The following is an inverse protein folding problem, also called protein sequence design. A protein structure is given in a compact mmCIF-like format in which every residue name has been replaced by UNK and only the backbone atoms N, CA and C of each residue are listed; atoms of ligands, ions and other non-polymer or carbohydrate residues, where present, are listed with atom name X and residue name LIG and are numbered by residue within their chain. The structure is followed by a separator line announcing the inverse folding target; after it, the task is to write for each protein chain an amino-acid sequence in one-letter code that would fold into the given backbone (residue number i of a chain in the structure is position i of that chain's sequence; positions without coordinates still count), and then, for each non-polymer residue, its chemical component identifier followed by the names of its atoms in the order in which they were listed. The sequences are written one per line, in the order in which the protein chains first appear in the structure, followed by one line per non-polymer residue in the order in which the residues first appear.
data_IF_451665579104
#
_entry.id   IF_451665579104
#
_cell.length_a   1.000
_cell.length_b   1.000
_cell.length_c   1.000
_cell.angle_alpha   90.00
_cell.angle_beta   90.00
_cell.angle_gamma   90.00
#
_symmetry.space_group_name_H-M   'P 1'
#
loop_
_entity.id
_entity.type
_entity.pdbx_description
1 polymer ?
#
# COMPACT_ATOMS: atom_id res chain seq x y z
N UNK A 1 13.14 -77.29 -32.50
CA UNK A 1 13.54 -76.16 -31.18
C UNK A 1 12.90 -74.59 -32.05
N UNK A 2 11.37 -74.75 -32.77
CA UNK A 2 11.41 -73.66 -33.92
C UNK A 2 9.92 -73.83 -33.77
N UNK A 3 9.12 -74.36 -32.56
CA UNK A 3 7.52 -74.06 -32.68
C UNK A 3 7.46 -73.13 -31.40
N UNK A 4 7.89 -73.69 -30.38
CA UNK A 4 8.01 -73.05 -28.93
C UNK A 4 7.66 -71.20 -29.07
N UNK A 5 8.81 -70.81 -29.65
CA UNK A 5 9.55 -69.36 -29.53
C UNK A 5 8.15 -68.74 -30.49
N UNK A 6 7.60 -69.01 -31.50
CA UNK A 6 6.65 -68.30 -32.24
C UNK A 6 5.39 -68.02 -31.27
N UNK A 7 4.94 -69.20 -30.83
CA UNK A 7 3.93 -68.90 -29.75
C UNK A 7 3.80 -68.27 -28.88
N UNK A 8 5.02 -68.25 -28.07
CA UNK A 8 5.56 -67.26 -27.13
C UNK A 8 5.51 -65.44 -27.56
N UNK A 9 6.06 -65.35 -28.92
CA UNK A 9 6.16 -64.23 -28.92
C UNK A 9 4.75 -63.67 -29.48
N UNK A 10 4.12 -64.42 -29.81
CA UNK A 10 2.18 -63.92 -30.67
C UNK A 10 1.60 -63.47 -29.16
N UNK A 11 1.82 -63.87 -28.12
CA UNK A 11 0.79 -64.42 -27.01
C UNK A 11 1.70 -62.94 -26.20
N UNK A 12 2.97 -62.51 -26.57
CA UNK A 12 3.80 -61.12 -25.87
C UNK A 12 3.23 -59.89 -26.62
N UNK A 13 3.01 -59.96 -28.03
CA UNK A 13 2.95 -58.48 -29.05
C UNK A 13 0.99 -58.51 -28.27
N UNK A 14 -0.09 -60.04 -28.34
CA UNK A 14 -1.11 -59.70 -28.46
C UNK A 14 -1.39 -59.11 -26.81
N UNK A 15 -0.37 -59.29 -25.94
CA UNK A 15 -0.81 -58.81 -24.49
C UNK A 15 -0.18 -57.24 -24.44
N UNK A 16 0.82 -56.95 -25.00
CA UNK A 16 1.26 -55.53 -25.09
C UNK A 16 0.47 -54.64 -25.61
N UNK A 17 -0.05 -55.28 -27.22
CA UNK A 17 -0.96 -54.60 -28.02
C UNK A 17 -2.40 -54.54 -26.94
N UNK A 18 -2.86 -55.20 -26.42
CA UNK A 18 -3.88 -55.12 -25.28
C UNK A 18 -3.53 -54.02 -24.01
N UNK A 19 -2.61 -54.03 -24.05
CA UNK A 19 -1.82 -52.81 -22.72
C UNK A 19 -1.96 -51.78 -22.87
N UNK A 20 -1.82 -51.51 -24.45
CA UNK A 20 -1.36 -50.08 -24.72
C UNK A 20 -2.45 -49.47 -25.52
N UNK A 21 -3.49 -50.15 -25.87
CA UNK A 21 -5.35 -49.90 -26.18
C UNK A 21 -5.93 -49.52 -24.44
N UNK A 22 -5.62 -49.77 -23.75
CA UNK A 22 -5.86 -49.31 -22.27
C UNK A 22 -5.43 -48.36 -21.48
N UNK A 23 -4.87 -47.81 -22.09
CA UNK A 23 -4.30 -46.03 -21.60
C UNK A 23 -5.79 -45.25 -21.46
N UNK A 24 -5.93 -44.91 -20.42
CA UNK A 24 -7.40 -44.47 -20.08
C UNK A 24 -7.71 -42.99 -20.60
N UNK A 25 -8.73 -42.50 -21.18
CA UNK A 25 -8.93 -41.56 -21.47
C UNK A 25 -9.25 -40.81 -20.47
N UNK A 26 -9.74 -41.75 -19.55
CA UNK A 26 -10.25 -41.42 -18.13
C UNK A 26 -9.31 -40.38 -17.47
N UNK A 27 -7.94 -40.40 -17.41
CA UNK A 27 -7.13 -39.02 -16.51
C UNK A 27 -7.07 -37.91 -17.51
N UNK A 28 -7.44 -37.61 -18.86
CA UNK A 28 -7.51 -36.58 -19.32
C UNK A 28 -8.37 -35.45 -18.93
N UNK A 29 -9.82 -36.53 -19.10
CA UNK A 29 -11.38 -35.72 -18.71
C UNK A 29 -11.28 -36.28 -17.22
N UNK A 30 -10.78 -36.28 -16.31
CA UNK A 30 -10.72 -36.19 -14.67
C UNK A 30 -9.88 -35.02 -14.74
N UNK A 31 -9.01 -34.86 -15.21
CA UNK A 31 -8.00 -33.59 -15.25
C UNK A 31 -8.63 -32.21 -15.75
N UNK A 32 -9.12 -32.64 -16.68
CA UNK A 32 -10.11 -31.46 -16.78
C UNK A 32 -11.04 -31.06 -16.51
N UNK A 33 -11.90 -32.09 -15.83
CA UNK A 33 -12.92 -31.76 -14.75
C UNK A 33 -12.57 -30.78 -13.31
N UNK A 34 -11.12 -31.20 -12.72
CA UNK A 34 -10.70 -30.62 -11.52
C UNK A 34 -10.18 -29.39 -12.16
N UNK A 35 -9.82 -29.37 -13.03
CA UNK A 35 -9.40 -28.14 -13.60
C UNK A 35 -10.41 -27.09 -13.58
N UNK A 36 -11.68 -27.31 -14.39
CA UNK A 36 -12.90 -26.94 -13.98
C UNK A 36 -13.44 -26.03 -12.59
N UNK A 37 -13.53 -27.49 -12.01
CA UNK A 37 -13.53 -26.90 -10.57
C UNK A 37 -13.07 -26.42 -9.84
N UNK A 38 -11.99 -26.29 -10.50
CA UNK A 38 -10.68 -25.50 -9.25
C UNK A 38 -11.39 -23.89 -9.16
N UNK A 39 -11.22 -23.46 -11.03
CA UNK A 39 -11.68 -21.80 -11.84
C UNK A 39 -12.69 -22.10 -10.91
N UNK A 40 -13.78 -22.64 -10.63
CA UNK A 40 -15.07 -22.25 -10.36
C UNK A 40 -15.11 -22.05 -8.77
N UNK A 41 -14.34 -22.67 -8.17
CA UNK A 41 -14.44 -22.33 -6.36
C UNK A 41 -13.50 -21.29 -6.32
N UNK A 42 -11.89 -21.55 -7.10
CA UNK A 42 -11.81 -19.90 -7.52
C UNK A 42 -12.31 -18.73 -7.29
N UNK A 43 -13.34 -18.92 -8.38
CA UNK A 43 -14.19 -17.23 -8.81
C UNK A 43 -15.07 -17.04 -7.41
N UNK A 44 -15.35 -18.70 -6.47
CA UNK A 44 -16.17 -17.94 -4.68
C UNK A 44 -15.16 -17.49 -4.20
N UNK A 45 -14.34 -17.69 -4.30
CA UNK A 45 -12.61 -17.17 -3.56
C UNK A 45 -12.18 -15.84 -3.48
N UNK A 46 -12.66 -15.45 -5.02
CA UNK A 46 -12.39 -13.56 -5.26
C UNK A 46 -14.00 -13.60 -4.59
N UNK A 47 -14.86 -13.53 -5.18
CA UNK A 47 -16.07 -13.18 -4.46
C UNK A 47 -16.23 -13.07 -3.06
N UNK A 48 -15.78 -13.78 -2.06
CA UNK A 48 -15.42 -13.88 -0.59
C UNK A 48 -14.82 -12.67 -0.15
N UNK A 49 -13.44 -12.42 -0.83
CA UNK A 49 -12.64 -11.33 -0.41
C UNK A 49 -12.98 -10.02 -1.01
N UNK A 50 -13.68 -9.87 -1.68
CA UNK A 50 -14.65 -8.80 -2.18
C UNK A 50 -15.67 -8.27 -1.28
N UNK A 51 -16.12 -9.40 -0.63
CA UNK A 51 -17.28 -8.73 0.32
C UNK A 51 -16.59 -9.32 1.86
N UNK A 52 -15.71 -8.89 1.79
CA UNK A 52 -14.36 -9.26 3.02
C UNK A 52 -14.60 -10.71 3.88
N UNK A 53 -14.93 -11.65 3.26
CA UNK A 53 -15.18 -12.95 4.15
C UNK A 53 -14.15 -13.46 4.07
N UNK A 54 -13.19 -13.28 4.79
CA UNK A 54 -11.53 -13.25 4.69
C UNK A 54 -11.60 -15.33 5.16
N UNK A 55 -11.79 -15.71 5.79
CA UNK A 55 -12.05 -16.97 6.23
C UNK A 55 -12.66 -17.98 4.87
N UNK A 56 -13.73 -17.76 4.72
CA UNK A 56 -14.74 -18.58 3.58
C UNK A 56 -13.52 -18.31 2.21
N UNK A 57 -13.19 -17.06 2.05
CA UNK A 57 -11.60 -17.09 0.77
C UNK A 57 -10.96 -17.95 0.77
N UNK A 58 -10.26 -18.05 2.10
CA UNK A 58 -8.92 -18.36 2.43
C UNK A 58 -9.06 -20.61 1.95
N UNK A 59 -10.35 -20.83 2.01
CA UNK A 59 -11.69 -22.41 2.36
C UNK A 59 -11.41 -22.27 0.80
N UNK A 60 -12.34 -21.46 -0.17
CA UNK A 60 -12.00 -21.42 -1.43
C UNK A 60 -10.70 -21.83 -2.01
N UNK A 61 -9.69 -20.82 -1.78
CA UNK A 61 -8.73 -20.72 -2.68
C UNK A 61 -7.78 -21.87 -2.12
N UNK A 62 -8.12 -22.65 -1.09
CA UNK A 62 -7.30 -23.48 -0.61
C UNK A 62 -8.14 -25.08 -1.46
N UNK A 63 -9.11 -25.46 -1.54
CA UNK A 63 -10.04 -26.19 -1.91
C UNK A 63 -9.24 -25.88 -3.80
N UNK A 64 -9.63 -24.52 -4.59
CA UNK A 64 -8.95 -24.67 -5.47
C UNK A 64 -7.29 -24.91 -5.80
N UNK A 65 -6.41 -24.94 -4.77
CA UNK A 65 -5.34 -25.61 -4.71
C UNK A 65 -5.27 -26.71 -4.69
N UNK A 66 -6.53 -27.80 -3.62
CA UNK A 66 -5.84 -28.74 -3.93
C UNK A 66 -6.80 -29.85 -4.81
N UNK A 67 -7.40 -29.17 -5.95
CA UNK A 67 -8.00 -29.53 -7.23
C UNK A 67 -6.69 -29.37 -8.28
N UNK A 68 -5.53 -28.42 -8.17
CA UNK A 68 -4.66 -27.79 -8.96
C UNK A 68 -3.89 -27.65 -8.13
N UNK A 69 -2.30 -28.08 -7.79
CA UNK A 69 -1.26 -28.01 -6.79
C UNK A 69 -0.51 -26.33 -7.32
N UNK A 70 -0.72 -26.30 -9.18
CA UNK A 70 0.18 -25.19 -10.10
C UNK A 70 -0.74 -23.85 -10.60
N UNK A 71 -1.60 -24.08 -9.63
CA UNK A 71 -2.48 -22.58 -9.85
C UNK A 71 -2.18 -21.51 -8.81
N UNK A 72 -0.99 -21.00 -9.90
CA UNK A 72 -0.15 -19.62 -9.38
C UNK A 72 -1.46 -18.81 -8.68
N UNK A 73 -2.55 -18.33 -9.68
CA UNK A 73 -3.09 -17.30 -9.19
C UNK A 73 -3.90 -17.69 -7.58
N UNK A 74 -4.31 -18.83 -7.33
CA UNK A 74 -4.81 -19.31 -6.23
C UNK A 74 -3.97 -18.99 -5.11
N UNK A 75 -2.42 -18.99 -5.06
CA UNK A 75 -1.80 -18.89 -4.28
C UNK A 75 -1.81 -17.23 -3.73
N UNK A 76 -1.56 -16.72 -4.92
CA UNK A 76 -1.50 -15.31 -5.13
C UNK A 76 -2.65 -14.42 -4.63
N UNK A 77 -3.77 -15.07 -5.11
CA UNK A 77 -5.32 -14.36 -4.06
C UNK A 77 -4.98 -14.97 -2.70
N UNK A 78 -5.03 -15.84 -2.25
CA UNK A 78 -4.80 -16.50 -1.10
C UNK A 78 -3.65 -15.57 -0.32
N UNK A 79 -2.43 -15.02 -0.30
CA UNK A 79 -1.84 -14.44 -0.21
C UNK A 79 -2.15 -13.15 0.06
N UNK A 80 -2.94 -12.04 -0.95
CA UNK A 80 -3.58 -10.89 -0.86
C UNK A 80 -4.55 -11.24 0.32
N UNK A 81 -5.38 -12.00 0.65
CA UNK A 81 -6.70 -12.85 1.45
C UNK A 81 -6.10 -12.13 3.05
N UNK A 82 -4.23 -13.25 3.16
CA UNK A 82 -4.03 -13.39 4.22
C UNK A 82 -3.26 -11.95 4.45
N UNK A 83 -2.97 -10.85 3.67
CA UNK A 83 -1.99 -10.14 4.04
C UNK A 83 -3.07 -9.22 4.60
N UNK A 84 -4.69 -9.30 4.04
CA UNK A 84 -5.69 -8.41 4.45
C UNK A 84 -6.16 -8.58 5.62
N UNK A 85 -5.44 -9.82 5.91
CA UNK A 85 -6.26 -10.23 7.30
C UNK A 85 -5.36 -10.50 8.37
N UNK A 86 -4.34 -9.51 8.34
CA UNK A 86 -2.95 -9.74 8.31
C UNK A 86 -2.36 -11.17 9.34
N UNK A 87 -2.00 -11.88 8.68
CA UNK A 87 -1.16 -12.99 8.50
C UNK A 87 -0.42 -13.38 7.35
N UNK A 88 0.79 -12.38 7.61
CA UNK A 88 1.91 -11.93 7.13
C UNK A 88 2.78 -13.08 6.59
N UNK A 89 3.13 -13.91 7.96
CA UNK A 89 3.58 -15.71 7.57
C UNK A 89 2.83 -15.97 6.40
N UNK A 90 1.76 -16.66 6.34
CA UNK A 90 0.92 -17.46 5.61
C UNK A 90 0.99 -16.70 3.96
N UNK A 91 0.78 -15.51 4.24
CA UNK A 91 0.86 -14.51 3.21
C UNK A 91 2.16 -14.38 2.35
N UNK A 92 3.10 -14.25 3.21
CA UNK A 92 4.81 -14.66 2.04
C UNK A 92 4.97 -15.94 1.80
N UNK A 93 4.30 -16.98 2.45
CA UNK A 93 4.41 -18.19 2.28
C UNK A 93 3.69 -18.60 0.73
N UNK A 94 2.30 -18.08 0.45
CA UNK A 94 2.05 -18.22 -0.41
C UNK A 94 1.78 -17.44 -1.58
N UNK A 95 2.58 -16.28 -1.55
CA UNK A 95 3.16 -15.52 -2.76
C UNK A 95 4.25 -15.84 -2.72
N UNK A 96 5.37 -16.79 -2.38
CA UNK A 96 6.52 -16.86 -2.71
C UNK A 96 6.53 -18.56 -3.23
N UNK A 97 5.36 -19.00 -3.18
CA UNK A 97 4.72 -20.33 -4.15
C UNK A 97 4.26 -19.86 -4.94
N UNK A 98 2.85 -18.80 -5.21
CA UNK A 98 2.94 -18.21 -6.58
C UNK A 98 4.30 -18.11 -7.69
N UNK A 99 4.85 -17.31 -7.04
CA UNK A 99 6.14 -16.70 -7.88
C UNK A 99 7.26 -18.13 -8.57
N UNK A 100 7.27 -19.11 -7.25
CA UNK A 100 8.25 -20.31 -7.83
C UNK A 100 7.13 -21.11 -8.73
N UNK A 101 5.96 -21.53 -8.88
CA UNK A 101 5.10 -21.62 -10.04
C UNK A 101 4.96 -20.69 -11.24
N UNK A 102 5.30 -19.43 -11.31
CA UNK A 102 4.66 -18.54 -12.42
C UNK A 102 6.16 -17.40 -11.95
N UNK A 103 7.15 -17.45 -12.40
CA UNK A 103 8.03 -16.32 -11.62
C UNK A 103 7.63 -15.16 -12.42
N UNK A 104 6.76 -15.02 -13.51
CA UNK A 104 6.06 -13.58 -14.12
C UNK A 104 5.05 -13.49 -13.91
N UNK A 105 4.74 -13.81 -12.81
CA UNK A 105 3.28 -13.60 -11.93
C UNK A 105 3.24 -12.00 -11.46
N UNK A 106 3.03 -11.04 -12.23
CA UNK A 106 3.08 -9.51 -11.48
C UNK A 106 2.31 -9.41 -10.46
N UNK A 107 1.15 -9.95 -10.17
CA UNK A 107 0.24 -9.77 -9.13
C UNK A 107 1.29 -10.36 -7.66
N UNK A 108 1.48 -11.32 -7.51
CA UNK A 108 2.06 -12.04 -7.00
C UNK A 108 3.51 -11.63 -5.94
N UNK A 109 4.22 -10.94 -7.21
CA UNK A 109 5.43 -10.41 -6.98
C UNK A 109 5.44 -8.84 -5.80
N UNK A 110 3.52 -7.93 -6.70
CA UNK A 110 3.20 -6.96 -6.25
C UNK A 110 2.81 -7.63 -4.63
N UNK A 111 2.06 -8.55 -4.15
CA UNK A 111 1.39 -8.75 -2.96
C UNK A 111 2.42 -9.16 -2.46
N UNK A 112 3.62 -9.83 -2.86
CA UNK A 112 4.89 -10.53 -1.41
C UNK A 112 5.34 -8.80 -1.23
N UNK A 113 5.52 -7.73 -2.29
CA UNK A 113 5.80 -6.47 -2.11
C UNK A 113 5.21 -5.58 -0.97
N UNK A 114 4.01 -5.77 -1.36
CA UNK A 114 2.96 -5.61 0.05
C UNK A 114 3.09 -5.58 1.01
N UNK A 115 3.08 -6.95 1.32
CA UNK A 115 3.25 -7.46 2.52
C UNK A 115 4.99 -7.54 3.25
N UNK A 116 5.59 -7.07 2.67
CA UNK A 116 7.13 -6.54 3.34
C UNK A 116 6.98 -5.63 3.38
N UNK A 117 6.24 -4.30 2.92
CA UNK A 117 6.23 -2.66 3.46
C UNK A 117 5.22 -2.83 4.48
N UNK A 118 4.32 -4.18 4.43
CA UNK A 118 3.74 -3.48 5.84
C UNK A 118 3.96 -4.27 7.08
N UNK A 119 5.02 -5.37 7.09
CA UNK A 119 5.71 -5.37 7.80
C UNK A 119 7.02 -4.52 8.36
N UNK A 120 7.25 -3.25 7.35
CA UNK A 120 8.56 -2.67 7.80
C UNK A 120 9.84 -2.99 7.17
N UNK A 121 9.58 -4.17 5.88
CA UNK A 121 10.57 -4.67 5.05
C UNK A 121 11.04 -4.12 3.98
N UNK A 122 11.29 -2.93 3.55
CA UNK A 122 11.17 -1.97 2.50
C UNK A 122 12.19 -2.42 1.97
N UNK A 123 13.62 -2.92 2.34
CA UNK A 123 14.48 -3.64 1.02
C UNK A 123 13.99 -4.69 0.34
N UNK A 124 13.52 -5.40 0.84
CA UNK A 124 12.52 -6.60 0.22
C UNK A 124 11.05 -6.34 -0.63
N UNK A 125 10.33 -5.54 0.14
CA UNK A 125 9.76 -4.71 -0.85
C UNK A 125 10.03 -4.40 -2.27
N UNK A 126 10.91 -3.59 -2.14
CA UNK A 126 12.07 -2.75 -3.64
C UNK A 126 12.55 -3.67 -4.24
N UNK A 127 12.70 -5.10 -3.32
CA UNK A 127 13.33 -6.03 -4.59
C UNK A 127 12.46 -6.47 -5.25
N UNK A 128 10.84 -7.00 -4.92
CA UNK A 128 9.74 -7.30 -5.20
C UNK A 128 9.13 -6.85 -6.41
N UNK A 129 9.06 -5.23 -5.62
CA UNK A 129 8.59 -4.45 -7.34
C UNK A 129 9.77 -4.04 -8.04
N UNK A 130 10.88 -4.10 -8.32
CA UNK A 130 11.94 -3.96 -9.16
C UNK A 130 12.02 -5.27 -10.15
N UNK A 131 11.25 -6.66 -9.21
CA UNK A 131 10.84 -7.43 -10.48
C UNK A 131 9.53 -7.58 -11.50
N UNK A 132 8.96 -6.71 -10.62
CA UNK A 132 7.73 -6.54 -11.89
C UNK A 132 7.88 -5.53 -12.82
N UNK A 133 8.85 -4.19 -12.03
CA UNK A 133 9.28 -3.55 -13.25
C UNK A 133 10.18 -3.51 -14.35
N UNK A 134 11.21 -4.77 -13.92
CA UNK A 134 11.87 -5.98 -15.56
C UNK A 134 11.07 -6.25 -15.97
N UNK A 135 10.00 -6.52 -15.92
CA UNK A 135 8.83 -7.29 -16.98
C UNK A 135 8.17 -5.94 -17.31
N UNK A 136 7.36 -5.02 -16.64
CA UNK A 136 6.79 -4.00 -16.89
C UNK A 136 7.41 -2.93 -16.43
N UNK A 137 8.05 -1.94 -17.05
CA UNK A 137 9.06 -1.04 -16.95
C UNK A 137 7.33 0.09 -16.49
N UNK A 138 6.52 0.16 -16.79
CA UNK A 138 5.22 1.02 -16.65
C UNK A 138 4.23 0.49 -15.89
N UNK A 139 4.58 -0.43 -14.96
CA UNK A 139 3.50 -0.51 -14.16
C UNK A 139 3.52 0.34 -12.80
N UNK A 140 2.65 1.22 -12.71
CA UNK A 140 2.43 2.56 -12.01
C UNK A 140 2.37 2.15 -10.70
N UNK A 141 1.56 0.77 -10.49
CA UNK A 141 1.56 0.61 -9.08
C UNK A 141 2.86 0.10 -8.48
N UNK A 142 3.66 -0.74 -9.45
CA UNK A 142 4.82 -0.87 -8.82
C UNK A 142 5.99 0.28 -8.68
N UNK A 143 5.79 1.15 -9.33
CA UNK A 143 6.60 2.49 -9.65
C UNK A 143 6.00 3.25 -8.31
N UNK A 144 5.11 3.27 -8.06
CA UNK A 144 4.25 4.34 -6.38
C UNK A 144 4.59 3.50 -5.16
N UNK A 145 4.50 2.41 -5.52
CA UNK A 145 5.18 1.56 -3.95
C UNK A 145 6.58 1.65 -3.83
N UNK A 146 7.69 1.17 -4.45
CA UNK A 146 8.85 1.40 -4.76
C UNK A 146 9.13 2.49 -4.44
N UNK A 147 8.58 3.86 -5.19
CA UNK A 147 8.81 5.15 -4.67
C UNK A 147 8.27 5.43 -3.28
N UNK A 148 7.14 4.89 -2.47
CA UNK A 148 6.82 4.76 -1.14
C UNK A 148 8.03 3.63 -0.19
N UNK A 149 8.86 2.81 -0.46
CA UNK A 149 9.59 1.79 0.21
C UNK A 149 10.62 2.71 0.36
N UNK A 150 11.24 3.00 -1.04
CA UNK A 150 12.38 4.23 -0.95
C UNK A 150 12.01 5.30 0.03
N UNK A 151 11.04 5.93 -0.13
CA UNK A 151 10.51 7.25 1.04
C UNK A 151 10.99 6.55 2.70
N UNK A 152 10.66 5.82 2.57
CA UNK A 152 10.58 5.30 3.70
C UNK A 152 12.23 5.03 4.61
N UNK A 153 13.15 4.30 3.64
CA UNK A 153 14.62 4.05 3.27
C UNK A 153 15.31 5.57 3.20
N UNK A 154 14.62 6.42 3.04
CA UNK A 154 15.11 7.63 2.76
C UNK A 154 16.41 7.78 1.48
N UNK A 155 16.09 6.77 1.07
CA UNK A 155 16.18 7.04 -0.66
C UNK A 155 16.02 7.86 -1.01
N UNK A 156 15.49 9.25 -0.95
CA UNK A 156 14.97 9.92 -1.81
C UNK A 156 15.34 10.27 -3.34
N UNK A 157 16.30 10.06 -4.04
CA UNK A 157 16.33 10.25 -5.27
C UNK A 157 15.68 9.53 -6.10
N UNK A 158 16.18 8.22 -5.22
CA UNK A 158 15.16 6.62 -6.36
C UNK A 158 13.65 6.99 -5.98
N UNK A 159 13.26 7.78 -5.13
CA UNK A 159 11.53 7.77 -4.58
C UNK A 159 11.46 9.21 -5.86
N UNK A 160 11.85 9.75 -5.70
CA UNK A 160 11.74 10.81 -7.25
C UNK A 160 11.74 10.67 -8.47
N UNK A 161 12.80 9.76 -8.22
CA UNK A 161 12.80 9.29 -9.85
C UNK A 161 11.43 7.95 -9.86
N UNK A 162 11.00 7.18 -9.14
CA UNK A 162 9.74 6.96 -9.40
C UNK A 162 8.81 7.78 -10.13
N UNK A 163 8.15 8.68 -8.74
CA UNK A 163 7.51 9.74 -9.29
C UNK A 163 7.17 10.47 -10.98
N UNK A 164 8.54 10.93 -10.79
CA UNK A 164 8.86 11.50 -12.31
C UNK A 164 8.45 10.51 -13.54
N UNK A 165 9.03 9.06 -13.40
CA UNK A 165 8.07 8.13 -14.38
C UNK A 165 6.65 7.99 -14.45
N UNK A 166 6.27 8.09 -13.01
CA UNK A 166 4.51 8.20 -13.34
C UNK A 166 3.98 9.38 -13.79
N UNK A 167 4.50 10.43 -12.84
CA UNK A 167 3.85 11.80 -13.66
C UNK A 167 4.17 12.01 -15.30
N UNK A 168 5.38 11.30 -15.77
CA UNK A 168 5.25 11.55 -17.60
C UNK A 168 4.01 10.67 -18.32
N UNK A 169 4.39 9.16 -17.64
CA UNK A 169 3.00 8.27 -18.18
C UNK A 169 1.89 9.00 -17.85
N UNK A 170 1.41 9.20 -16.86
CA UNK A 170 -0.16 9.76 -16.66
C UNK A 170 -0.32 11.22 -16.82
N UNK A 171 0.22 11.81 -17.54
CA UNK A 171 0.27 12.98 -18.95
C UNK A 171 -1.54 12.96 -19.43
N UNK A 172 -1.65 11.50 -20.08
CA UNK A 172 -2.31 11.27 -21.06
C UNK A 172 -3.75 10.17 -20.43
N UNK A 173 -3.24 9.90 -19.23
CA UNK A 173 -4.30 8.93 -18.35
C UNK A 173 -4.90 9.29 -16.95
N UNK A 174 -5.98 9.55 -16.96
CA UNK A 174 -7.02 9.80 -15.65
C UNK A 174 -6.49 8.58 -14.78
N UNK A 175 -6.25 7.17 -15.17
CA UNK A 175 -6.44 6.52 -13.99
C UNK A 175 -5.33 6.64 -12.90
N UNK A 176 -4.74 7.53 -12.63
CA UNK A 176 -4.04 7.58 -11.50
C UNK A 176 -3.95 9.04 -11.18
N UNK A 177 -4.62 9.17 -9.72
CA UNK A 177 -4.64 10.69 -9.30
C UNK A 177 -3.28 10.98 -9.03
N UNK A 178 -2.96 12.17 -10.27
CA UNK A 178 -1.60 12.97 -10.20
C UNK A 178 -1.52 14.08 -9.15
N UNK A 179 -2.07 14.48 -8.69
CA UNK A 179 -2.66 15.22 -7.07
C UNK A 179 -1.40 14.88 -6.34
N UNK A 180 -1.98 13.20 -5.94
CA UNK A 180 -1.01 12.59 -4.77
C UNK A 180 0.30 12.59 -5.19
N UNK A 181 0.82 12.09 -6.73
CA UNK A 181 1.92 11.67 -7.05
C UNK A 181 2.62 12.94 -7.16
N UNK A 182 2.11 14.42 -6.94
CA UNK A 182 2.79 15.40 -6.74
C UNK A 182 2.99 15.69 -5.68
N UNK A 183 1.62 15.08 -4.96
CA UNK A 183 2.06 15.55 -3.05
C UNK A 183 2.88 14.95 -2.37
N UNK A 184 3.02 13.33 -3.04
CA UNK A 184 4.82 12.61 -2.28
C UNK A 184 5.81 13.10 -3.00
N UNK A 185 5.99 13.25 -4.44
CA UNK A 185 6.93 13.45 -4.37
C UNK A 185 7.26 14.96 -4.07
N UNK A 186 6.38 15.88 -3.47
CA UNK A 186 6.59 17.30 -2.90
C UNK A 186 7.31 17.13 -1.56
N UNK A 187 7.17 15.98 -0.81
CA UNK A 187 7.25 15.70 0.34
C UNK A 187 8.20 14.73 0.36
N UNK A 188 8.36 14.32 -0.41
CA UNK A 188 9.95 13.53 -0.71
C UNK A 188 10.85 14.72 -1.44
N UNK A 189 11.03 15.70 -1.40
CA UNK A 189 11.50 16.45 -1.80
C UNK A 189 12.19 17.59 -1.03
N UNK A 190 11.11 18.08 0.55
CA UNK A 190 10.84 18.10 1.43
C UNK A 190 11.79 17.80 2.53
N UNK A 191 11.60 16.57 2.49
CA UNK A 191 12.76 15.88 3.36
C UNK A 191 13.92 15.24 2.91
N UNK A 192 14.32 15.48 1.63
CA UNK A 192 15.53 15.64 0.87
C UNK A 192 16.16 17.18 0.78
N UNK A 193 15.18 18.46 1.46
CA UNK A 193 16.38 19.33 1.92
C UNK A 193 15.82 20.79 0.96
N UNK A 194 15.20 20.03 -0.39
CA UNK A 194 14.72 21.02 -1.54
C UNK A 194 13.36 21.62 -1.63
N UNK A 195 13.67 22.64 -0.57
CA UNK A 195 12.33 23.21 0.07
C UNK A 195 11.45 24.11 -1.67
N UNK A 196 12.20 24.08 -2.22
CA UNK A 196 11.55 25.25 -3.41
C UNK A 196 10.54 24.22 -4.65
N UNK A 197 11.34 22.95 -4.79
CA UNK A 197 10.60 21.99 -5.38
C UNK A 197 9.28 21.56 -4.92
N UNK A 198 10.15 21.42 -3.35
CA UNK A 198 8.77 20.59 -2.70
C UNK A 198 7.39 21.85 -2.91
N UNK A 199 7.52 23.05 -2.46
CA UNK A 199 6.88 24.31 -2.56
C UNK A 199 5.98 23.92 -4.42
N UNK A 200 6.75 24.18 -5.18
CA UNK A 200 6.16 24.06 -6.63
C UNK A 200 4.82 22.48 -6.78
N UNK A 201 5.56 21.55 -6.34
CA UNK A 201 5.00 20.23 -6.31
C UNK A 201 3.65 20.31 -5.51
N UNK A 202 3.63 21.18 -4.16
CA UNK A 202 2.49 21.17 -3.36
C UNK A 202 1.56 21.91 -4.66
N UNK A 203 1.88 23.18 -5.12
CA UNK A 203 1.21 24.11 -5.62
C UNK A 203 0.57 23.38 -6.79
N UNK A 204 1.22 22.55 -7.36
CA UNK A 204 0.80 21.75 -8.34
C UNK A 204 -0.26 20.48 -7.84
N UNK A 205 -0.23 19.75 -6.71
CA UNK A 205 -1.22 19.43 -6.33
C UNK A 205 -2.55 19.88 -5.62
N UNK A 206 -2.14 21.06 -5.17
CA UNK A 206 -3.89 22.21 -5.25
C UNK A 206 -4.42 22.71 -6.32
N UNK A 207 -3.03 22.53 -7.47
CA UNK A 207 -4.32 23.34 -8.68
C UNK A 207 -5.07 21.96 -9.48
N UNK A 208 -4.46 20.78 -9.42
CA UNK A 208 -5.18 19.64 -9.92
C UNK A 208 -6.44 19.48 -8.98
N UNK A 209 -6.02 18.88 -7.81
CA UNK A 209 -7.32 18.96 -7.06
C UNK A 209 -7.43 19.95 -5.93
N UNK A 210 -8.15 21.06 -5.60
CA UNK A 210 -8.02 22.02 -4.22
C UNK A 210 -9.09 21.12 -3.41
N UNK A 211 -9.65 20.09 -3.70
CA UNK A 211 -9.91 19.37 -2.25
C UNK A 211 -8.85 18.60 -1.06
N UNK A 212 -7.55 18.39 -2.41
CA UNK A 212 -6.77 17.81 -1.69
C UNK A 212 -5.93 18.38 0.14
N UNK A 213 -6.87 18.16 1.28
CA UNK A 213 -6.51 18.51 2.47
C UNK A 213 -4.83 18.35 2.74
N UNK A 214 -4.19 17.10 2.42
CA UNK A 214 -2.82 16.92 2.58
C UNK A 214 -1.95 17.97 2.30
N UNK A 215 -2.17 17.99 0.46
CA UNK A 215 -1.52 19.06 -0.26
C UNK A 215 -1.37 20.33 0.65
N UNK A 216 -2.36 20.99 1.21
CA UNK A 216 -2.56 22.18 1.95
C UNK A 216 -1.72 22.23 2.97
N UNK A 217 -1.68 20.97 4.08
CA UNK A 217 -1.25 20.68 5.19
C UNK A 217 0.82 20.73 4.70
N UNK A 218 0.86 20.31 3.60
CA UNK A 218 2.15 20.03 3.69
C UNK A 218 2.78 21.36 3.07
N UNK A 219 2.46 22.05 2.16
CA UNK A 219 2.15 23.65 1.99
C UNK A 219 2.44 24.54 2.94
N UNK A 220 2.00 23.98 3.66
CA UNK A 220 1.64 25.62 5.41
C UNK A 220 2.64 25.21 6.00
N UNK A 221 3.37 23.31 5.64
CA UNK A 221 4.62 23.53 6.86
C UNK A 221 5.70 23.86 5.88
N UNK A 222 5.73 23.75 4.98
CA UNK A 222 6.82 24.55 3.69
C UNK A 222 7.05 25.90 4.18
N UNK A 223 5.45 26.53 4.10
CA UNK A 223 5.40 28.40 4.59
C UNK A 223 6.08 28.55 5.83
N UNK A 224 5.82 27.61 6.20
CA UNK A 224 6.38 27.62 8.05
C UNK A 224 7.63 27.73 7.85
N UNK A 225 8.12 26.70 7.28
CA UNK A 225 9.81 27.03 7.45
C UNK A 225 10.73 27.58 6.83
N UNK A 226 10.17 28.22 5.63
CA UNK A 226 10.56 29.33 4.62
C UNK A 226 10.07 31.08 5.75
N UNK A 227 9.24 31.16 7.01
CA UNK A 227 8.90 31.69 8.07
C UNK A 227 8.01 32.95 7.13
N UNK A 228 7.85 32.12 6.07
CA UNK A 228 5.62 32.67 5.88
C UNK A 228 4.81 32.30 6.65
N UNK A 229 4.76 32.75 8.01
CA UNK A 229 3.55 32.54 9.10
C UNK A 229 2.22 33.01 8.29
N UNK A 230 1.87 33.77 7.84
CA UNK A 230 0.76 34.11 7.16
C UNK A 230 -0.05 33.05 6.32
N UNK A 231 0.84 32.41 5.19
CA UNK A 231 0.93 31.54 4.22
C UNK A 231 0.40 30.15 4.75
N UNK A 232 1.43 30.06 5.82
CA UNK A 232 1.45 28.86 7.02
C UNK A 232 -0.25 29.10 7.49
N UNK A 233 0.00 29.90 8.27
CA UNK A 233 -1.95 30.21 8.52
C UNK A 233 -3.04 29.93 7.71
N UNK A 234 -3.00 30.38 6.69
CA UNK A 234 -4.24 30.23 5.39
C UNK A 234 -3.85 29.04 5.17
N UNK A 235 -2.69 28.10 4.89
CA UNK A 235 -2.94 26.24 4.25
C UNK A 235 -3.63 25.58 5.26
N UNK A 236 -3.21 25.66 6.82
CA UNK A 236 -3.43 24.88 7.24
C UNK A 236 -4.75 24.99 7.53
N UNK A 237 -5.70 26.55 8.16
CA UNK A 237 -6.67 26.99 7.64
C UNK A 237 -7.91 25.68 6.82
N UNK A 238 -7.04 26.19 5.68
CA UNK A 238 -7.76 25.32 4.00
C UNK A 238 -7.65 24.06 4.33
N UNK A 239 -6.45 23.16 4.75
CA UNK A 239 -6.26 22.01 5.07
C UNK A 239 -7.58 21.37 6.40
N UNK A 240 -7.54 21.66 7.57
CA UNK A 240 -8.86 22.22 8.12
C UNK A 240 -10.18 22.22 7.63
N UNK A 241 -10.54 23.22 6.99
CA UNK A 241 -11.78 23.43 6.40
C UNK A 241 -12.07 22.40 5.17
N UNK A 242 -11.46 21.66 4.30
CA UNK A 242 -11.29 20.04 4.09
C UNK A 242 -11.41 19.26 4.72
N UNK A 243 -11.15 19.15 5.60
CA UNK A 243 -10.64 17.52 6.37
C UNK A 243 -10.40 18.45 8.18
N UNK A 244 -12.27 18.41 8.71
CA UNK A 244 -12.16 18.56 9.89
C UNK A 244 -11.19 17.65 11.11
N UNK A 245 -10.53 16.50 10.66
CA UNK A 245 -9.79 15.80 11.19
C UNK A 245 -8.90 15.28 11.23
N UNK A 246 -7.99 16.88 10.54
CA UNK A 246 -6.80 16.61 10.16
C UNK A 246 -6.19 17.36 11.08
N UNK A 247 -5.79 16.33 12.29
CA UNK A 247 -4.75 16.36 13.89
C UNK A 247 -3.95 17.84 13.72
N UNK A 248 -2.93 17.41 12.89
CA UNK A 248 -1.50 18.25 12.72
C UNK A 248 -1.67 19.43 11.97
N UNK A 249 -3.21 19.70 11.40
CA UNK A 249 -2.95 20.73 10.90
C UNK A 249 -3.93 21.66 12.36
N UNK A 250 -4.48 21.28 12.92
CA UNK A 250 -4.43 21.85 14.07
C UNK A 250 -3.43 22.07 15.01
N UNK A 251 -2.67 21.45 15.04
CA UNK A 251 -1.39 22.01 16.02
C UNK A 251 -0.51 22.53 15.31
N UNK A 252 -0.27 22.32 14.17
CA UNK A 252 0.75 23.31 13.87
C UNK A 252 0.33 25.15 13.65
N UNK A 253 -1.22 25.08 13.40
CA UNK A 253 -1.84 26.20 13.64
C UNK A 253 -2.26 26.87 15.02
N UNK A 254 -2.30 26.11 15.89
CA UNK A 254 -2.46 26.70 17.24
C UNK A 254 -1.19 26.91 17.73
N UNK A 255 0.05 26.08 17.74
CA UNK A 255 1.43 26.91 17.76
C UNK A 255 1.93 28.25 17.27
N UNK A 256 1.31 28.29 15.52
CA UNK A 256 1.31 29.55 15.18
C UNK A 256 0.71 30.37 15.68
N UNK A 257 -0.20 30.37 16.56
CA UNK A 257 -1.32 31.11 17.11
C UNK A 257 -0.65 31.65 18.68
N UNK A 258 -0.03 30.56 19.34
CA UNK A 258 0.81 31.10 20.57
C UNK A 258 1.66 31.73 20.10
N UNK A 259 2.87 31.78 18.74
CA UNK A 259 4.54 32.56 18.44
C UNK A 259 3.49 33.72 18.46
N UNK A 260 2.20 33.92 18.08
CA UNK A 260 1.96 35.52 17.48
C UNK A 260 1.34 36.13 18.92
N UNK A 261 1.56 35.06 19.92
CA UNK A 261 0.65 35.51 21.79
C UNK A 261 -1.18 35.21 21.51
N UNK A 262 -1.18 34.83 20.32
CA UNK A 262 -2.80 34.54 20.08
C UNK A 262 -3.23 33.73 21.55
N UNK A 263 -2.78 33.41 22.15
CA UNK A 263 -2.99 32.18 23.52
C UNK A 263 -4.44 31.64 23.51
N UNK A 264 -5.27 32.19 23.60
CA UNK A 264 -7.09 31.47 23.56
C UNK A 264 -7.42 30.91 22.30
N UNK A 265 -6.75 31.49 20.95
CA UNK A 265 -7.07 30.61 19.58
C UNK A 265 -6.35 29.63 19.77
N UNK A 266 -4.63 29.52 20.19
CA UNK A 266 -3.89 28.60 20.04
C UNK A 266 -4.27 27.45 21.32
N UNK A 267 -5.12 27.47 22.18
CA UNK A 267 -5.57 26.79 23.45
C UNK A 267 -6.83 25.57 22.70
N UNK A 268 -7.14 26.69 21.68
CA UNK A 268 -8.73 26.31 20.82
C UNK A 268 -8.24 25.09 19.94
N UNK A 269 -7.02 25.62 19.05
CA UNK A 269 -6.61 24.50 17.96
C UNK A 269 -6.11 23.71 18.57
N UNK A 270 -4.85 23.70 20.07
CA UNK A 270 -4.89 22.40 20.27
C UNK A 270 -5.45 21.36 20.90
N UNK A 271 -6.31 21.59 21.75
CA UNK A 271 -7.83 21.50 22.28
C UNK A 271 -8.23 20.18 20.70
N UNK A 272 -8.52 20.88 20.17
CA UNK A 272 -9.35 20.24 18.46
C UNK A 272 -7.83 19.19 18.11
N UNK A 273 -6.94 19.51 17.83
CA UNK A 273 -5.97 18.48 17.52
C UNK A 273 -5.75 17.50 18.86
N UNK A 274 -5.91 17.72 20.12
CA UNK A 274 -5.64 16.51 21.08
C UNK A 274 -7.28 15.63 21.11
N UNK A 275 -8.41 16.21 20.59
CA UNK A 275 -9.17 15.26 20.09
C UNK A 275 -9.06 14.75 18.87
N UNK A 276 -8.86 14.95 18.04
CA UNK A 276 -8.39 14.57 16.91
C UNK A 276 -7.61 13.31 17.00
N UNK A 277 -6.17 13.32 17.42
CA UNK A 277 -5.69 12.53 17.69
C UNK A 277 -5.88 11.75 18.55
N UNK A 278 -7.01 11.61 19.77
CA UNK A 278 -7.64 10.71 20.77
C UNK A 278 -8.45 9.80 19.59
N UNK A 279 -9.23 10.34 19.08
CA UNK A 279 -10.40 9.59 17.81
C UNK A 279 -9.44 8.90 16.87
N UNK A 280 -8.18 9.04 16.30
CA UNK A 280 -7.36 8.47 15.60
C UNK A 280 -6.44 7.44 16.50
N UNK A 281 -7.02 7.40 17.79
CA UNK A 281 -6.12 6.09 18.30
C UNK A 281 -4.59 6.77 18.75
N UNK A 282 -4.21 7.74 18.55
CA UNK A 282 -3.08 8.34 18.53
C UNK A 282 -2.52 8.68 19.90
N UNK A 283 -2.63 8.20 20.63
CA UNK A 283 -2.27 8.34 22.51
C UNK A 283 -1.05 9.24 22.52
N UNK A 284 -0.02 8.72 22.07
CA UNK A 284 1.39 9.57 22.05
C UNK A 284 1.61 11.27 21.83
N UNK A 285 0.37 11.46 20.43
CA UNK A 285 0.53 12.53 19.91
C UNK A 285 -1.02 13.48 20.77
N UNK A 286 -1.89 12.65 21.07
CA UNK A 286 -2.41 13.22 22.29
C UNK A 286 -2.28 13.71 23.84
N UNK A 287 -1.29 12.91 24.42
CA UNK A 287 -0.44 13.28 25.08
C UNK A 287 0.47 14.38 25.27
N UNK A 288 1.24 14.35 24.12
CA UNK A 288 2.24 15.45 23.86
C UNK A 288 1.19 16.75 23.78
N UNK A 289 0.40 16.81 23.20
CA UNK A 289 -0.49 17.89 23.13
C UNK A 289 -1.26 18.87 23.99
N UNK A 290 -2.04 17.55 25.20
CA UNK A 290 -2.61 17.74 26.32
C UNK A 290 -0.92 18.36 26.91
N UNK A 291 0.56 18.00 26.91
CA UNK A 291 1.33 18.95 27.62
C UNK A 291 1.43 20.50 26.94
N UNK A 292 1.46 20.71 26.00
CA UNK A 292 1.00 22.03 25.37
C UNK A 292 0.20 22.75 25.90
N UNK A 293 -0.95 22.14 26.00
CA UNK A 293 -2.66 23.33 26.63
C UNK A 293 -1.49 23.58 28.21
N UNK A 294 -1.81 22.52 28.35
CA UNK A 294 -1.22 22.52 30.23
C UNK A 294 -0.20 23.30 30.96
N UNK A 295 1.11 23.41 29.80
CA UNK A 295 2.20 24.72 30.06
C UNK A 295 1.69 25.99 29.75
N UNK A 296 0.81 25.84 28.28
CA UNK A 296 -0.04 27.33 28.47
C UNK A 296 -0.68 28.17 29.19
N UNK A 297 -1.55 26.87 29.54
CA UNK A 297 -2.58 27.51 30.94
C UNK A 297 -1.36 28.01 31.78
N UNK A 298 -0.86 27.22 32.48
CA UNK A 298 -0.31 27.61 33.87
C UNK A 298 1.07 29.07 33.38
N UNK A 299 1.23 28.97 32.33
CA UNK A 299 1.74 30.30 32.03
C UNK A 299 0.91 31.65 32.10
N UNK A 300 -0.29 31.31 31.48
CA UNK A 300 -0.76 32.39 31.13
C UNK A 300 -1.82 32.67 32.56
N UNK A 301 -2.10 31.90 33.62
CA UNK A 301 -2.26 32.01 35.40
C UNK A 301 -1.25 32.86 35.88
N UNK A 302 0.22 32.39 35.84
CA UNK A 302 1.09 32.84 36.43
C UNK A 302 1.52 34.39 35.68
N UNK A 303 1.26 34.99 34.53
CA UNK A 303 1.70 36.10 33.62
C UNK A 303 0.53 37.36 34.61
N UNK A 304 -0.96 37.16 34.11
CA UNK A 304 -2.18 37.39 35.36
C UNK A 304 -1.91 37.45 36.32
N UNK A 305 -1.19 36.88 37.15
CA UNK A 305 -1.14 37.14 38.29
C UNK A 305 0.00 38.37 38.76
N UNK A 306 1.16 38.16 38.17
CA UNK A 306 2.18 39.56 38.09
C UNK A 306 2.03 40.56 37.31
N UNK A 307 0.97 40.59 36.35
CA UNK A 307 0.51 42.04 35.54
C UNK A 307 -0.70 42.77 37.05
N UNK A 308 -1.55 41.94 38.41
CA UNK A 308 -1.94 42.35 39.32
C UNK A 308 -1.22 43.24 40.59
N UNK A 309 0.35 42.77 40.66
CA UNK A 309 0.86 43.06 41.77
C UNK A 309 1.92 43.76 41.38
#
# INVERSE_FOLDING_TARGET
MNGFYRFLFSIIIVVTVLFLSFSPPMKIATANLDIGNAKKVFTEGITNTENKNYEQAVENFTKAIELDYNFAAAYSNRCLVYLRWGKYEEAIADCAKAIKINPENIEANINLGLVYETIGNYQQAIAEYTQVLKHNHNDLRALYSRGLANFELKNYQEAIADYNLILVKTQQDDSFNQADIYNERGLTYLMAKNIHKAMADFNYAIYIDAGNSIAYYNRGCVCRKMGNTEGAMADFSKSIQINPQQAEAYLNRGLLHQERGLYQAAIQDLQAAAKCFCDQGNMAAYHHTQRLIDGLQKWLLSSNQTAIG
#
